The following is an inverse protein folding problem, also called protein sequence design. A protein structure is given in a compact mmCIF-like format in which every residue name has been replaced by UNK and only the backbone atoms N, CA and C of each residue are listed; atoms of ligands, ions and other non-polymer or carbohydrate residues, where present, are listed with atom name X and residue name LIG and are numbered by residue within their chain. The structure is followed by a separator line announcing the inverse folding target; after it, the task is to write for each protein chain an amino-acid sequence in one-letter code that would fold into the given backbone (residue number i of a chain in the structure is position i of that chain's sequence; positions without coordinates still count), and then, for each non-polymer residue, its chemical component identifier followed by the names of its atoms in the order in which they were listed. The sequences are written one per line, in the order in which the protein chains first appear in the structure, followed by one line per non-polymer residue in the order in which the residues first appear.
data_IF_249380381939
#
_entry.id   IF_249380381939
#
_cell.length_a   1.000
_cell.length_b   1.000
_cell.length_c   1.000
_cell.angle_alpha   90.00
_cell.angle_beta   90.00
_cell.angle_gamma   90.00
#
_symmetry.space_group_name_H-M   'P 1'
#
loop_
_entity.id
_entity.type
_entity.pdbx_description
1 polymer ?
2 non-polymer ?
3 non-polymer ?
4 non-polymer ?
5 water ?
#
# COMPACT_ATOMS: atom_id res chain seq x y z
N UNK A 14 19.94 0.52 24.80
CA UNK A 14 21.00 -0.14 24.06
C UNK A 14 20.55 -0.50 22.65
N UNK A 15 21.51 -0.63 21.74
CA UNK A 15 21.20 -0.99 20.37
C UNK A 15 20.57 -2.38 20.30
N UNK A 16 19.55 -2.52 19.46
CA UNK A 16 18.84 -3.77 19.24
C UNK A 16 18.95 -4.08 17.75
N UNK A 17 19.54 -5.20 17.36
CA UNK A 17 19.86 -5.43 15.94
C UNK A 17 18.65 -5.71 15.06
N UNK A 18 17.56 -6.21 15.62
CA UNK A 18 16.33 -6.51 14.90
C UNK A 18 15.32 -6.91 15.97
N UNK A 19 14.05 -7.01 15.57
CA UNK A 19 13.06 -7.59 16.47
C UNK A 19 11.93 -8.16 15.64
N UNK A 20 11.79 -9.49 15.67
CA UNK A 20 10.77 -10.17 14.90
C UNK A 20 10.08 -11.21 15.78
N UNK A 21 8.94 -11.72 15.31
CA UNK A 21 8.16 -12.64 16.14
C UNK A 21 8.93 -13.94 16.36
N UNK A 22 9.50 -14.50 15.30
CA UNK A 22 10.06 -15.85 15.37
C UNK A 22 11.09 -16.01 14.25
N UNK A 23 12.37 -15.94 14.61
CA UNK A 23 13.43 -16.03 13.61
C UNK A 23 13.47 -17.38 12.93
N UNK A 24 12.88 -18.42 13.54
CA UNK A 24 12.88 -19.75 12.94
C UNK A 24 11.96 -19.84 11.74
N UNK A 25 11.19 -18.79 11.45
CA UNK A 25 10.38 -18.74 10.24
C UNK A 25 11.19 -18.31 9.01
N UNK A 26 12.49 -18.06 9.16
CA UNK A 26 13.29 -17.49 8.07
C UNK A 26 13.39 -18.43 6.88
N UNK A 27 13.59 -19.73 7.12
CA UNK A 27 13.73 -20.66 6.00
C UNK A 27 12.48 -20.64 5.12
N UNK A 28 11.29 -20.67 5.74
CA UNK A 28 10.05 -20.59 4.97
C UNK A 28 9.96 -19.27 4.23
N UNK A 29 10.30 -18.16 4.89
CA UNK A 29 10.28 -16.88 4.22
C UNK A 29 11.20 -16.86 3.01
N UNK A 30 12.39 -17.45 3.15
CA UNK A 30 13.32 -17.41 2.02
C UNK A 30 12.78 -18.18 0.83
N UNK A 31 12.14 -19.33 1.07
CA UNK A 31 11.55 -20.09 -0.03
C UNK A 31 10.51 -19.26 -0.76
N UNK A 32 9.70 -18.51 -0.02
CA UNK A 32 8.67 -17.70 -0.68
C UNK A 32 9.27 -16.46 -1.34
N UNK A 33 10.35 -15.92 -0.78
CA UNK A 33 11.04 -14.81 -1.43
C UNK A 33 11.58 -15.25 -2.80
N UNK A 34 12.15 -16.46 -2.86
CA UNK A 34 12.68 -16.93 -4.13
C UNK A 34 11.58 -17.05 -5.18
N UNK A 35 10.40 -17.53 -4.78
CA UNK A 35 9.27 -17.58 -5.71
C UNK A 35 8.83 -16.17 -6.10
N UNK A 36 8.82 -15.25 -5.13
CA UNK A 36 8.40 -13.89 -5.43
C UNK A 36 9.35 -13.22 -6.42
N UNK A 37 10.66 -13.48 -6.31
CA UNK A 37 11.61 -12.90 -7.24
C UNK A 37 11.24 -13.19 -8.70
N UNK A 38 10.81 -14.44 -8.97
CA UNK A 38 10.41 -14.81 -10.34
C UNK A 38 9.17 -14.05 -10.80
N UNK A 39 8.35 -13.60 -9.87
CA UNK A 39 7.15 -12.83 -10.17
C UNK A 39 7.39 -11.34 -10.13
N UNK A 40 8.62 -10.89 -9.91
CA UNK A 40 8.92 -9.46 -9.85
C UNK A 40 10.02 -9.12 -10.84
N UNK A 41 9.74 -9.31 -12.14
CA UNK A 41 10.78 -9.09 -13.15
C UNK A 41 11.31 -7.67 -13.19
N UNK A 42 10.48 -6.68 -12.86
CA UNK A 42 10.96 -5.31 -12.87
C UNK A 42 12.02 -5.06 -11.82
N UNK A 43 11.77 -5.50 -10.58
CA UNK A 43 12.77 -5.36 -9.53
C UNK A 43 14.04 -6.11 -9.85
N UNK A 44 13.91 -7.35 -10.35
CA UNK A 44 15.11 -8.12 -10.61
C UNK A 44 15.88 -7.54 -11.79
N UNK A 45 15.17 -6.96 -12.77
CA UNK A 45 15.87 -6.32 -13.89
C UNK A 45 16.62 -5.07 -13.42
N UNK A 46 16.01 -4.33 -12.51
CA UNK A 46 16.68 -3.14 -11.98
C UNK A 46 17.88 -3.53 -11.14
N UNK A 47 17.76 -4.58 -10.33
CA UNK A 47 18.91 -5.14 -9.64
C UNK A 47 20.05 -5.40 -10.61
N UNK A 48 19.72 -6.06 -11.71
CA UNK A 48 20.73 -6.48 -12.67
C UNK A 48 21.35 -5.30 -13.39
N UNK A 49 20.55 -4.31 -13.78
CA UNK A 49 21.06 -3.17 -14.52
C UNK A 49 21.88 -2.24 -13.62
N UNK A 50 21.43 -2.01 -12.39
CA UNK A 50 22.10 -1.04 -11.53
C UNK A 50 23.05 -1.67 -10.53
N UNK A 51 23.01 -2.98 -10.33
CA UNK A 51 23.93 -3.65 -9.44
C UNK A 51 25.38 -3.27 -9.64
N UNK A 52 25.90 -3.42 -10.87
CA UNK A 52 27.31 -3.06 -11.11
C UNK A 52 27.65 -1.63 -10.76
N UNK A 53 26.69 -0.70 -10.82
CA UNK A 53 26.99 0.71 -10.64
C UNK A 53 26.93 1.14 -9.17
N UNK A 54 26.38 0.33 -8.28
CA UNK A 54 26.27 0.65 -6.86
C UNK A 54 25.76 2.09 -6.63
N UNK A 55 24.63 2.45 -7.21
CA UNK A 55 24.17 3.84 -7.12
C UNK A 55 23.84 4.27 -5.71
N UNK A 56 23.45 3.34 -4.85
CA UNK A 56 23.04 3.68 -3.49
C UNK A 56 24.15 3.53 -2.47
N UNK A 57 25.41 3.42 -2.90
CA UNK A 57 26.51 3.39 -1.95
C UNK A 57 26.48 4.64 -1.07
N UNK A 58 26.62 4.43 0.23
CA UNK A 58 26.58 5.52 1.18
C UNK A 58 25.21 5.85 1.71
N UNK A 59 24.15 5.36 1.07
CA UNK A 59 22.81 5.65 1.56
C UNK A 59 22.51 4.84 2.82
N UNK A 60 21.77 5.44 3.74
CA UNK A 60 21.26 4.77 4.93
C UNK A 60 19.75 5.02 4.89
N UNK A 61 19.02 4.09 4.30
CA UNK A 61 17.60 4.25 4.04
C UNK A 61 16.82 3.62 5.19
N UNK A 62 16.01 4.43 5.87
CA UNK A 62 14.97 3.91 6.76
C UNK A 62 13.68 3.76 5.96
N UNK A 63 13.11 2.56 5.93
CA UNK A 63 11.86 2.30 5.24
C UNK A 63 10.76 2.00 6.24
N UNK A 64 9.55 2.47 5.95
CA UNK A 64 8.41 2.18 6.82
C UNK A 64 7.29 1.75 5.87
N UNK A 65 7.16 0.43 5.72
CA UNK A 65 6.33 -0.12 4.66
C UNK A 65 6.05 -1.58 5.00
N UNK A 66 4.76 -1.95 4.96
CA UNK A 66 4.30 -3.31 5.23
C UNK A 66 5.34 -4.38 5.00
N UNK A 67 5.75 -5.08 6.06
CA UNK A 67 6.89 -6.01 6.01
C UNK A 67 6.39 -7.36 5.50
N UNK A 68 6.18 -7.42 4.19
CA UNK A 68 5.67 -8.58 3.46
C UNK A 68 6.80 -9.25 2.69
N UNK A 69 6.45 -10.41 2.07
CA UNK A 69 7.40 -11.08 1.19
C UNK A 69 7.83 -10.15 0.06
N UNK A 70 6.89 -9.36 -0.46
CA UNK A 70 7.20 -8.46 -1.58
C UNK A 70 8.17 -7.38 -1.13
N UNK A 71 7.93 -6.82 0.06
CA UNK A 71 8.84 -5.82 0.57
C UNK A 71 10.23 -6.39 0.80
N UNK A 72 10.33 -7.68 1.15
CA UNK A 72 11.65 -8.28 1.28
C UNK A 72 12.45 -8.17 -0.02
N UNK A 73 11.80 -8.39 -1.17
CA UNK A 73 12.52 -8.29 -2.44
C UNK A 73 12.94 -6.84 -2.68
N UNK A 74 12.10 -5.88 -2.30
CA UNK A 74 12.53 -4.48 -2.41
C UNK A 74 13.73 -4.20 -1.52
N UNK A 75 13.65 -4.60 -0.24
CA UNK A 75 14.76 -4.38 0.69
C UNK A 75 16.05 -4.95 0.12
N UNK A 76 16.00 -6.19 -0.37
CA UNK A 76 17.23 -6.80 -0.86
C UNK A 76 17.69 -6.21 -2.18
N UNK A 77 16.80 -5.55 -2.94
CA UNK A 77 17.21 -4.81 -4.12
C UNK A 77 17.99 -3.55 -3.73
N UNK A 78 17.48 -2.82 -2.73
CA UNK A 78 18.19 -1.64 -2.25
C UNK A 78 19.57 -2.01 -1.73
N UNK A 79 19.67 -3.09 -0.94
CA UNK A 79 20.98 -3.55 -0.47
C UNK A 79 21.85 -3.94 -1.64
N UNK A 80 21.28 -4.63 -2.62
CA UNK A 80 22.04 -5.04 -3.80
C UNK A 80 22.60 -3.85 -4.57
N UNK A 81 21.97 -2.68 -4.44
CA UNK A 81 22.41 -1.48 -5.13
C UNK A 81 23.36 -0.66 -4.29
N UNK A 82 23.76 -1.15 -3.13
CA UNK A 82 24.75 -0.50 -2.30
C UNK A 82 24.24 0.08 -1.01
N UNK A 83 22.94 0.12 -0.78
CA UNK A 83 22.42 0.85 0.37
C UNK A 83 22.55 0.03 1.65
N UNK A 84 22.67 0.74 2.76
CA UNK A 84 22.33 0.19 4.07
C UNK A 84 20.88 0.51 4.36
N UNK A 85 20.17 -0.44 4.95
CA UNK A 85 18.73 -0.35 5.10
C UNK A 85 18.34 -0.75 6.51
N UNK A 86 17.36 -0.02 7.08
CA UNK A 86 16.64 -0.41 8.29
C UNK A 86 15.16 -0.38 7.96
N UNK A 87 14.35 -1.13 8.71
CA UNK A 87 12.97 -1.26 8.24
C UNK A 87 11.99 -1.51 9.38
N UNK A 88 10.78 -0.97 9.22
CA UNK A 88 9.65 -1.27 10.07
C UNK A 88 8.41 -1.35 9.19
N UNK A 89 7.34 -1.92 9.73
CA UNK A 89 6.08 -1.93 9.01
C UNK A 89 5.26 -0.68 9.32
N UNK A 90 4.46 -0.24 8.33
CA UNK A 90 3.61 0.93 8.52
C UNK A 90 2.19 0.58 8.96
N UNK A 91 1.95 -0.69 9.32
CA UNK A 91 0.65 -1.06 9.89
C UNK A 91 0.85 -2.19 10.89
N UNK A 92 0.06 -2.17 11.97
CA UNK A 92 0.27 -3.11 13.06
C UNK A 92 -0.11 -4.55 12.69
N UNK A 93 -0.86 -4.75 11.63
CA UNK A 93 -1.32 -6.09 11.25
C UNK A 93 -0.76 -6.57 9.92
N UNK A 94 0.07 -5.79 9.25
CA UNK A 94 0.40 -6.16 7.87
C UNK A 94 1.68 -6.97 7.72
N UNK A 95 2.52 -7.05 8.73
CA UNK A 95 3.74 -7.83 8.60
C UNK A 95 3.43 -9.30 8.36
N UNK A 96 4.20 -9.91 7.47
CA UNK A 96 4.25 -11.36 7.28
C UNK A 96 5.45 -11.85 8.08
N UNK A 97 5.20 -12.56 9.17
CA UNK A 97 6.28 -12.86 10.10
C UNK A 97 7.39 -13.68 9.45
N UNK A 98 7.08 -14.52 8.46
CA UNK A 98 8.17 -15.28 7.88
C UNK A 98 9.00 -14.42 6.93
N UNK A 99 8.40 -13.38 6.35
CA UNK A 99 9.17 -12.42 5.57
C UNK A 99 10.09 -11.62 6.48
N UNK A 100 9.57 -11.16 7.62
CA UNK A 100 10.41 -10.43 8.55
C UNK A 100 11.57 -11.29 9.05
N UNK A 101 11.29 -12.57 9.37
CA UNK A 101 12.35 -13.44 9.87
C UNK A 101 13.44 -13.62 8.84
N UNK A 102 13.05 -13.78 7.57
CA UNK A 102 14.05 -13.98 6.53
C UNK A 102 14.96 -12.75 6.37
N UNK A 103 14.38 -11.56 6.45
CA UNK A 103 15.17 -10.33 6.35
C UNK A 103 16.08 -10.18 7.57
N UNK A 104 15.56 -10.47 8.77
CA UNK A 104 16.40 -10.47 9.97
C UNK A 104 17.56 -11.45 9.84
N UNK A 105 17.29 -12.65 9.30
CA UNK A 105 18.36 -13.65 9.20
C UNK A 105 19.41 -13.28 8.17
N UNK A 106 19.06 -12.39 7.23
CA UNK A 106 20.00 -11.89 6.25
C UNK A 106 20.90 -10.80 6.81
N UNK A 107 20.71 -10.41 8.07
CA UNK A 107 21.52 -9.39 8.69
C UNK A 107 21.01 -7.97 8.53
N UNK A 108 19.77 -7.79 8.09
CA UNK A 108 19.20 -6.48 7.85
C UNK A 108 18.40 -6.07 9.09
N UNK A 109 18.59 -4.87 9.64
CA UNK A 109 17.82 -4.49 10.82
C UNK A 109 16.35 -4.29 10.49
N UNK A 110 15.50 -5.22 10.91
CA UNK A 110 14.06 -5.12 10.72
C UNK A 110 13.37 -5.22 12.08
N UNK A 111 12.37 -4.37 12.29
CA UNK A 111 11.63 -4.30 13.54
C UNK A 111 10.15 -4.34 13.17
N UNK A 112 9.55 -5.53 13.23
CA UNK A 112 8.19 -5.70 12.71
C UNK A 112 7.63 -7.07 13.08
N UNK A 113 6.39 -7.10 13.56
CA UNK A 113 5.68 -8.38 13.62
C UNK A 113 4.19 -8.13 13.46
N UNK A 114 3.47 -9.20 13.16
CA UNK A 114 2.01 -9.09 13.00
C UNK A 114 1.36 -9.01 14.37
N UNK A 115 0.55 -7.96 14.58
CA UNK A 115 -0.16 -7.84 15.84
C UNK A 115 0.52 -7.00 16.90
N UNK A 116 1.31 -6.00 16.49
CA UNK A 116 1.87 -5.01 17.41
C UNK A 116 0.76 -4.15 18.02
N UNK A 117 1.04 -3.57 19.18
CA UNK A 117 0.22 -2.49 19.71
C UNK A 117 0.83 -1.16 19.29
N UNK A 118 0.17 -0.05 19.64
CA UNK A 118 0.59 1.24 19.08
C UNK A 118 1.92 1.69 19.66
N UNK A 119 2.17 1.44 20.96
CA UNK A 119 3.47 1.76 21.54
C UNK A 119 4.59 1.00 20.84
N UNK A 120 4.35 -0.27 20.50
CA UNK A 120 5.35 -1.06 19.80
C UNK A 120 5.58 -0.53 18.39
N UNK A 121 4.50 -0.11 17.72
CA UNK A 121 4.58 0.42 16.37
C UNK A 121 5.53 1.62 16.31
N UNK A 122 5.35 2.56 17.24
CA UNK A 122 6.24 3.73 17.31
C UNK A 122 7.67 3.32 17.63
N UNK A 123 7.84 2.39 18.57
CA UNK A 123 9.18 1.95 18.96
C UNK A 123 9.93 1.37 17.76
N UNK A 124 9.23 0.59 16.94
CA UNK A 124 9.86 0.00 15.76
C UNK A 124 10.34 1.08 14.80
N UNK A 125 9.53 2.09 14.54
CA UNK A 125 9.94 3.16 13.63
C UNK A 125 11.20 3.83 14.16
N UNK A 126 11.20 4.14 15.47
CA UNK A 126 12.33 4.88 16.03
C UNK A 126 13.62 4.10 15.98
N UNK A 127 13.57 2.77 16.08
CA UNK A 127 14.82 2.01 15.96
C UNK A 127 15.45 2.17 14.58
N UNK A 128 14.61 2.34 13.54
CA UNK A 128 15.13 2.44 12.17
C UNK A 128 15.88 3.74 11.91
N UNK A 129 15.71 4.74 12.75
CA UNK A 129 16.30 6.05 12.49
C UNK A 129 17.82 6.07 12.69
N UNK A 130 18.37 5.08 13.41
CA UNK A 130 19.79 5.07 13.73
C UNK A 130 20.38 3.73 13.32
N UNK A 131 21.59 3.77 12.76
CA UNK A 131 22.20 2.63 12.09
C UNK A 131 23.38 2.11 12.90
N UNK A 132 23.29 0.85 13.34
CA UNK A 132 24.40 0.19 14.00
C UNK A 132 24.59 0.61 15.44
N UNK A 133 25.57 -0.01 16.08
CA UNK A 133 25.90 0.35 17.47
C UNK A 133 26.31 1.80 17.59
N UNK A 134 26.96 2.36 16.55
CA UNK A 134 27.33 3.77 16.56
C UNK A 134 26.15 4.70 16.47
N UNK A 135 24.93 4.19 16.20
CA UNK A 135 23.74 5.03 16.11
C UNK A 135 23.89 6.09 15.02
N UNK A 136 24.43 5.69 13.87
CA UNK A 136 24.56 6.62 12.75
C UNK A 136 23.19 6.97 12.19
N UNK A 137 22.88 8.25 11.99
CA UNK A 137 21.52 8.63 11.58
C UNK A 137 21.23 8.27 10.13
N UNK A 138 19.95 7.99 9.87
CA UNK A 138 19.49 7.80 8.50
C UNK A 138 19.76 9.04 7.66
N UNK A 139 19.89 8.84 6.34
CA UNK A 139 20.02 9.97 5.42
C UNK A 139 19.08 9.88 4.23
N UNK A 140 18.16 8.91 4.24
CA UNK A 140 17.13 8.75 3.22
C UNK A 140 15.88 8.20 3.90
N UNK A 141 14.70 8.65 3.45
CA UNK A 141 13.42 8.19 3.98
C UNK A 141 12.66 7.51 2.85
N UNK A 142 12.08 6.35 3.15
CA UNK A 142 11.21 5.61 2.24
C UNK A 142 9.93 5.30 3.01
N UNK A 143 8.83 5.93 2.64
CA UNK A 143 7.65 5.93 3.51
C UNK A 143 6.42 5.45 2.75
N UNK A 144 5.45 4.95 3.53
CA UNK A 144 4.16 4.49 3.03
C UNK A 144 3.13 4.95 4.07
N UNK A 145 2.54 6.11 3.83
CA UNK A 145 1.51 6.64 4.71
C UNK A 145 1.90 7.85 5.51
N UNK A 146 3.20 8.17 5.61
CA UNK A 146 3.62 9.40 6.25
C UNK A 146 4.01 9.30 7.71
N UNK A 147 3.88 8.13 8.35
CA UNK A 147 4.16 8.06 9.78
C UNK A 147 5.65 8.15 10.08
N UNK A 148 6.49 7.58 9.20
CA UNK A 148 7.94 7.75 9.37
C UNK A 148 8.33 9.20 9.12
N UNK A 149 7.81 9.79 8.05
CA UNK A 149 8.05 11.21 7.79
C UNK A 149 7.68 12.05 9.00
N UNK A 150 6.47 11.84 9.54
CA UNK A 150 6.04 12.61 10.70
C UNK A 150 6.95 12.35 11.90
N UNK A 151 7.37 11.11 12.10
CA UNK A 151 8.26 10.80 13.21
C UNK A 151 9.54 11.63 13.13
N UNK A 152 10.17 11.66 11.96
CA UNK A 152 11.41 12.42 11.82
C UNK A 152 11.13 13.92 11.87
N UNK A 153 10.19 14.40 11.05
CA UNK A 153 9.97 15.85 10.97
C UNK A 153 9.49 16.43 12.30
N UNK A 154 8.57 15.74 12.98
CA UNK A 154 7.95 16.27 14.19
C UNK A 154 8.73 15.93 15.46
N UNK A 155 9.29 14.73 15.56
CA UNK A 155 9.91 14.30 16.82
C UNK A 155 11.43 14.35 16.79
N UNK A 156 12.05 14.24 15.61
CA UNK A 156 13.50 14.32 15.47
C UNK A 156 13.89 15.36 14.43
N UNK A 157 13.38 16.59 14.53
CA UNK A 157 13.62 17.58 13.46
C UNK A 157 15.10 17.85 13.23
N UNK A 158 15.94 17.66 14.25
CA UNK A 158 17.37 17.89 14.09
C UNK A 158 17.99 17.01 13.02
N UNK A 159 17.34 15.90 12.65
CA UNK A 159 17.95 14.97 11.70
C UNK A 159 17.72 15.37 10.25
N UNK A 160 16.74 16.24 9.96
CA UNK A 160 16.36 16.48 8.58
C UNK A 160 17.46 17.18 7.78
N UNK A 161 18.35 17.94 8.45
CA UNK A 161 19.39 18.67 7.74
C UNK A 161 20.28 17.73 6.92
N UNK A 162 20.42 16.47 7.34
CA UNK A 162 21.33 15.53 6.70
C UNK A 162 20.60 14.40 5.97
N UNK A 163 19.30 14.54 5.74
CA UNK A 163 18.53 13.59 4.95
C UNK A 163 18.35 14.18 3.57
N UNK A 164 18.74 13.43 2.53
CA UNK A 164 18.79 14.03 1.19
C UNK A 164 17.41 14.15 0.56
N UNK A 165 16.49 13.23 0.89
CA UNK A 165 15.12 13.36 0.44
C UNK A 165 14.31 12.17 0.91
N UNK A 166 13.02 12.19 0.55
CA UNK A 166 12.11 11.11 0.89
C UNK A 166 11.31 10.70 -0.33
N UNK A 167 10.88 9.44 -0.35
CA UNK A 167 9.87 9.00 -1.28
C UNK A 167 8.64 8.55 -0.48
N UNK A 168 7.46 8.72 -1.08
CA UNK A 168 6.20 8.37 -0.43
C UNK A 168 5.39 7.53 -1.39
N UNK A 169 4.87 6.40 -0.87
CA UNK A 169 4.30 5.31 -1.63
C UNK A 169 2.79 5.40 -1.84
N UNK A 170 2.04 6.04 -0.95
CA UNK A 170 0.58 5.84 -1.03
C UNK A 170 -0.20 7.16 -1.00
N UNK A 171 -1.45 7.07 -1.48
CA UNK A 171 -2.28 8.26 -1.65
C UNK A 171 -2.40 9.04 -0.36
N UNK A 172 -2.62 8.35 0.75
CA UNK A 172 -2.81 9.07 2.02
C UNK A 172 -1.54 9.82 2.42
N UNK A 173 -0.37 9.22 2.21
CA UNK A 173 0.85 9.93 2.61
C UNK A 173 1.16 11.09 1.70
N UNK A 174 0.78 10.98 0.43
CA UNK A 174 0.96 12.09 -0.50
C UNK A 174 0.15 13.28 -0.06
N UNK A 175 -1.14 13.05 0.26
CA UNK A 175 -1.93 14.16 0.75
C UNK A 175 -1.27 14.83 1.95
N UNK A 176 -0.70 14.04 2.87
CA UNK A 176 -0.02 14.66 4.01
C UNK A 176 1.16 15.50 3.54
N UNK A 177 1.84 15.10 2.44
CA UNK A 177 2.95 15.90 1.94
C UNK A 177 2.48 17.22 1.35
N UNK A 178 1.29 17.23 0.74
CA UNK A 178 0.77 18.50 0.25
C UNK A 178 0.27 19.36 1.40
N UNK A 179 -0.22 18.76 2.48
CA UNK A 179 -0.46 19.54 3.70
C UNK A 179 0.82 20.22 4.16
N UNK A 180 1.95 19.50 4.13
CA UNK A 180 3.20 20.08 4.60
C UNK A 180 3.68 21.19 3.68
N UNK A 181 3.50 21.03 2.37
CA UNK A 181 3.88 22.11 1.45
C UNK A 181 3.08 23.37 1.74
N UNK A 182 1.76 23.24 1.86
CA UNK A 182 0.93 24.41 2.17
C UNK A 182 1.28 25.02 3.50
N UNK A 183 1.71 24.19 4.46
CA UNK A 183 2.07 24.61 5.82
C UNK A 183 3.52 25.05 5.96
N UNK A 184 4.31 24.99 4.89
CA UNK A 184 5.71 25.36 4.99
C UNK A 184 6.55 24.43 5.86
N UNK A 185 6.16 23.15 5.97
CA UNK A 185 6.87 22.20 6.83
C UNK A 185 7.48 21.03 6.06
N UNK A 186 7.54 21.10 4.73
CA UNK A 186 8.27 20.10 3.92
C UNK A 186 9.70 20.61 3.71
N UNK A 187 10.66 19.94 4.35
CA UNK A 187 12.00 20.49 4.51
C UNK A 187 13.03 19.80 3.63
N UNK A 188 12.60 18.90 2.75
CA UNK A 188 13.49 18.18 1.83
C UNK A 188 12.71 17.88 0.56
N UNK A 189 13.39 17.54 -0.53
CA UNK A 189 12.68 17.08 -1.73
C UNK A 189 11.94 15.77 -1.48
N UNK A 190 10.83 15.59 -2.19
CA UNK A 190 10.02 14.40 -2.05
C UNK A 190 9.58 13.91 -3.42
N UNK A 191 9.73 12.61 -3.67
CA UNK A 191 9.17 12.02 -4.87
C UNK A 191 7.92 11.23 -4.49
N UNK A 192 6.81 11.58 -5.13
CA UNK A 192 5.53 10.91 -5.03
C UNK A 192 5.58 9.69 -5.93
N UNK A 193 5.77 8.51 -5.32
CA UNK A 193 5.76 7.26 -6.06
C UNK A 193 4.33 6.81 -6.33
N UNK A 194 3.38 7.20 -5.47
CA UNK A 194 2.00 6.78 -5.68
C UNK A 194 1.53 7.13 -7.08
N UNK A 195 1.89 8.31 -7.57
CA UNK A 195 1.29 8.79 -8.81
C UNK A 195 2.18 8.61 -10.03
N UNK A 196 3.19 7.73 -9.96
CA UNK A 196 3.61 7.07 -11.17
C UNK A 196 2.40 6.38 -11.76
N UNK A 197 2.23 6.42 -13.09
CA UNK A 197 1.08 5.71 -13.67
C UNK A 197 1.15 4.23 -13.32
N UNK A 198 2.36 3.66 -13.34
CA UNK A 198 2.50 2.23 -13.08
C UNK A 198 2.35 1.88 -11.62
N UNK A 199 2.13 2.87 -10.75
CA UNK A 199 1.76 2.56 -9.37
C UNK A 199 0.25 2.76 -9.20
N UNK A 200 -0.22 4.02 -9.27
CA UNK A 200 -1.64 4.31 -8.99
C UNK A 200 -2.58 3.46 -9.82
N UNK A 201 -2.27 3.26 -11.10
CA UNK A 201 -3.27 2.66 -11.99
C UNK A 201 -3.14 1.16 -12.05
N UNK A 202 -2.19 0.60 -11.31
CA UNK A 202 -1.94 -0.84 -11.27
C UNK A 202 -2.06 -1.35 -9.85
N UNK A 203 -1.17 -0.94 -8.95
CA UNK A 203 -1.25 -1.32 -7.53
C UNK A 203 -2.59 -0.96 -6.92
N UNK A 204 -2.91 0.34 -6.87
CA UNK A 204 -4.11 0.78 -6.15
C UNK A 204 -5.35 0.09 -6.69
N UNK A 205 -5.44 -0.07 -8.02
CA UNK A 205 -6.64 -0.61 -8.66
C UNK A 205 -6.52 -2.13 -8.82
N UNK A 206 -5.60 -2.60 -9.67
CA UNK A 206 -5.56 -4.04 -9.92
C UNK A 206 -5.06 -4.82 -8.70
N UNK A 207 -4.19 -4.22 -7.88
CA UNK A 207 -3.78 -4.90 -6.66
C UNK A 207 -4.95 -5.16 -5.73
N UNK A 208 -5.81 -4.15 -5.53
CA UNK A 208 -6.98 -4.40 -4.67
C UNK A 208 -7.96 -5.35 -5.34
N UNK A 209 -8.02 -5.37 -6.67
CA UNK A 209 -8.87 -6.38 -7.31
C UNK A 209 -8.37 -7.78 -6.92
N UNK A 210 -7.05 -7.95 -6.83
CA UNK A 210 -6.51 -9.27 -6.45
C UNK A 210 -6.73 -9.57 -4.98
N UNK A 211 -6.64 -8.56 -4.10
CA UNK A 211 -6.45 -8.89 -2.70
C UNK A 211 -7.63 -8.54 -1.80
N UNK A 212 -8.63 -7.77 -2.26
CA UNK A 212 -9.78 -7.45 -1.41
C UNK A 212 -10.64 -8.69 -1.14
N UNK A 213 -11.13 -9.37 -2.19
CA UNK A 213 -11.94 -10.56 -1.96
C UNK A 213 -11.15 -11.63 -1.23
N UNK A 214 -9.85 -11.75 -1.57
CA UNK A 214 -8.97 -12.71 -0.90
C UNK A 214 -9.08 -12.56 0.62
N UNK A 215 -8.97 -11.32 1.12
CA UNK A 215 -9.03 -11.11 2.57
C UNK A 215 -10.39 -11.49 3.15
N UNK A 216 -11.48 -11.16 2.46
CA UNK A 216 -12.80 -11.50 3.01
C UNK A 216 -12.96 -13.02 3.05
N UNK A 217 -12.48 -13.73 2.03
CA UNK A 217 -12.59 -15.19 2.03
C UNK A 217 -11.76 -15.81 3.16
N UNK A 218 -10.50 -15.39 3.32
CA UNK A 218 -9.71 -16.03 4.38
C UNK A 218 -10.29 -15.75 5.75
N UNK A 219 -10.81 -14.55 5.96
CA UNK A 219 -11.33 -14.18 7.26
C UNK A 219 -12.65 -14.88 7.59
N UNK A 220 -13.55 -14.99 6.60
CA UNK A 220 -14.93 -15.36 6.89
C UNK A 220 -15.43 -16.57 6.15
N UNK A 221 -14.78 -16.97 5.06
CA UNK A 221 -15.22 -18.08 4.22
C UNK A 221 -16.65 -17.90 3.69
N UNK A 222 -17.16 -16.68 3.59
CA UNK A 222 -18.54 -16.52 3.18
C UNK A 222 -18.68 -16.65 1.66
N UNK A 223 -19.88 -17.06 1.24
CA UNK A 223 -20.22 -17.06 -0.17
C UNK A 223 -20.35 -15.63 -0.67
N UNK A 224 -19.68 -15.30 -1.77
CA UNK A 224 -19.77 -13.93 -2.26
C UNK A 224 -20.82 -13.77 -3.36
N UNK A 225 -21.16 -14.81 -4.10
CA UNK A 225 -22.15 -14.65 -5.15
C UNK A 225 -23.49 -14.29 -4.54
N UNK A 226 -24.15 -13.30 -5.15
CA UNK A 226 -25.45 -12.91 -4.64
C UNK A 226 -25.42 -12.04 -3.41
N UNK A 227 -24.26 -11.74 -2.84
CA UNK A 227 -24.21 -10.86 -1.68
C UNK A 227 -24.20 -9.41 -2.14
N UNK A 228 -24.90 -8.56 -1.37
CA UNK A 228 -24.88 -7.12 -1.62
C UNK A 228 -23.68 -6.51 -0.92
N UNK A 229 -22.75 -5.96 -1.70
CA UNK A 229 -21.52 -5.42 -1.17
C UNK A 229 -21.55 -3.93 -1.43
N UNK A 230 -21.38 -3.12 -0.39
CA UNK A 230 -21.30 -1.68 -0.55
C UNK A 230 -19.84 -1.28 -0.52
N UNK A 231 -19.34 -0.72 -1.62
CA UNK A 231 -17.97 -0.25 -1.73
C UNK A 231 -18.03 1.27 -1.58
N UNK A 232 -17.47 1.80 -0.51
CA UNK A 232 -17.53 3.24 -0.25
C UNK A 232 -16.33 3.88 -0.89
N UNK A 233 -16.56 4.69 -1.93
CA UNK A 233 -15.48 5.26 -2.72
C UNK A 233 -15.27 4.55 -4.04
N UNK A 234 -14.91 5.32 -5.07
CA UNK A 234 -14.65 4.76 -6.40
C UNK A 234 -13.48 5.50 -7.01
N UNK A 235 -12.46 5.74 -6.21
CA UNK A 235 -11.15 6.14 -6.68
C UNK A 235 -10.43 4.90 -7.19
N UNK A 236 -9.11 4.91 -7.16
CA UNK A 236 -8.43 3.73 -7.71
C UNK A 236 -8.67 2.49 -6.87
N UNK A 237 -8.61 2.62 -5.55
CA UNK A 237 -8.86 1.48 -4.66
C UNK A 237 -10.30 1.01 -4.77
N UNK A 238 -11.25 1.96 -4.78
CA UNK A 238 -12.65 1.58 -4.93
C UNK A 238 -12.94 0.89 -6.25
N UNK A 239 -12.34 1.38 -7.35
CA UNK A 239 -12.54 0.71 -8.64
C UNK A 239 -12.06 -0.74 -8.57
N UNK A 240 -10.87 -0.95 -8.02
CA UNK A 240 -10.34 -2.31 -7.96
C UNK A 240 -11.12 -3.19 -7.01
N UNK A 241 -11.51 -2.63 -5.85
CA UNK A 241 -12.27 -3.38 -4.86
C UNK A 241 -13.64 -3.77 -5.39
N UNK A 242 -14.34 -2.84 -6.05
CA UNK A 242 -15.62 -3.18 -6.66
C UNK A 242 -15.44 -4.29 -7.68
N UNK A 243 -14.40 -4.21 -8.50
CA UNK A 243 -14.15 -5.25 -9.49
C UNK A 243 -13.87 -6.59 -8.81
N UNK A 244 -13.17 -6.56 -7.68
CA UNK A 244 -12.86 -7.79 -6.94
C UNK A 244 -14.15 -8.54 -6.62
N UNK A 245 -15.10 -7.84 -6.01
CA UNK A 245 -16.35 -8.49 -5.59
C UNK A 245 -17.24 -8.79 -6.79
N UNK A 246 -17.30 -7.92 -7.78
CA UNK A 246 -18.12 -8.23 -8.96
C UNK A 246 -17.64 -9.50 -9.64
N UNK A 247 -16.31 -9.68 -9.72
CA UNK A 247 -15.79 -10.87 -10.38
C UNK A 247 -16.02 -12.15 -9.62
N UNK A 248 -16.46 -12.04 -8.37
CA UNK A 248 -16.86 -13.19 -7.56
C UNK A 248 -18.37 -13.41 -7.53
N UNK A 249 -19.12 -12.60 -8.27
CA UNK A 249 -20.57 -12.76 -8.36
C UNK A 249 -21.35 -11.90 -7.41
N UNK A 250 -20.69 -11.02 -6.65
CA UNK A 250 -21.43 -10.15 -5.73
C UNK A 250 -22.18 -9.09 -6.52
N UNK A 251 -23.17 -8.49 -5.84
CA UNK A 251 -23.97 -7.39 -6.39
C UNK A 251 -23.46 -6.13 -5.70
N UNK A 252 -22.64 -5.33 -6.40
CA UNK A 252 -21.92 -4.22 -5.78
C UNK A 252 -22.65 -2.90 -5.98
N UNK A 253 -22.83 -2.15 -4.90
CA UNK A 253 -23.29 -0.78 -4.96
C UNK A 253 -22.14 0.10 -4.47
N UNK A 254 -21.91 1.20 -5.17
CA UNK A 254 -20.80 2.11 -4.87
C UNK A 254 -21.35 3.36 -4.20
N UNK A 255 -20.57 3.97 -3.29
CA UNK A 255 -20.89 5.32 -2.81
C UNK A 255 -19.77 6.27 -3.24
N UNK A 256 -20.10 7.56 -3.43
CA UNK A 256 -19.09 8.53 -3.83
C UNK A 256 -19.55 9.94 -3.48
N UNK A 257 -18.56 10.82 -3.27
CA UNK A 257 -18.79 12.26 -3.21
C UNK A 257 -18.50 12.93 -4.55
N UNK A 258 -17.76 12.26 -5.45
CA UNK A 258 -17.23 12.93 -6.63
C UNK A 258 -18.09 12.56 -7.82
N UNK A 259 -18.74 13.53 -8.49
CA UNK A 259 -19.69 13.17 -9.55
C UNK A 259 -19.05 12.50 -10.74
N UNK A 260 -17.76 12.78 -11.02
CA UNK A 260 -17.08 12.11 -12.12
C UNK A 260 -16.86 10.64 -11.78
N UNK A 261 -16.35 10.36 -10.58
CA UNK A 261 -16.16 8.96 -10.19
C UNK A 261 -17.48 8.23 -10.07
N UNK A 262 -18.53 8.92 -9.60
CA UNK A 262 -19.83 8.29 -9.52
C UNK A 262 -20.35 7.93 -10.90
N UNK A 263 -20.19 8.82 -11.87
CA UNK A 263 -20.65 8.52 -13.22
C UNK A 263 -19.85 7.36 -13.81
N UNK A 264 -18.54 7.28 -13.50
CA UNK A 264 -17.77 6.12 -13.95
C UNK A 264 -18.38 4.84 -13.43
N UNK A 265 -18.76 4.81 -12.14
CA UNK A 265 -19.30 3.56 -11.60
C UNK A 265 -20.62 3.20 -12.27
N UNK A 266 -21.47 4.20 -12.55
CA UNK A 266 -22.73 3.90 -13.22
C UNK A 266 -22.49 3.38 -14.62
N UNK A 267 -21.51 3.98 -15.32
CA UNK A 267 -21.19 3.46 -16.65
C UNK A 267 -20.61 2.06 -16.64
N UNK A 268 -20.00 1.64 -15.53
CA UNK A 268 -19.51 0.29 -15.40
C UNK A 268 -20.58 -0.68 -14.90
N UNK A 269 -21.83 -0.24 -14.78
CA UNK A 269 -22.89 -1.17 -14.42
C UNK A 269 -23.13 -1.38 -12.94
N UNK A 270 -22.70 -0.45 -12.09
CA UNK A 270 -22.98 -0.49 -10.65
C UNK A 270 -24.06 0.54 -10.32
N UNK A 271 -24.97 0.18 -9.41
CA UNK A 271 -25.71 1.25 -8.76
C UNK A 271 -24.79 2.11 -7.90
N UNK A 272 -25.16 3.39 -7.74
CA UNK A 272 -24.38 4.35 -6.96
C UNK A 272 -25.37 5.04 -6.07
N UNK A 273 -25.25 4.82 -4.74
CA UNK A 273 -26.23 5.32 -3.79
C UNK A 273 -25.50 5.83 -2.57
N UNK A 274 -26.21 6.63 -1.77
CA UNK A 274 -25.68 6.98 -0.46
C UNK A 274 -25.62 5.75 0.44
N UNK A 275 -24.61 5.70 1.30
CA UNK A 275 -24.55 4.60 2.26
C UNK A 275 -25.86 4.49 3.05
N UNK A 276 -26.45 5.63 3.43
CA UNK A 276 -27.69 5.59 4.21
C UNK A 276 -28.82 4.87 3.46
N UNK A 277 -28.79 4.91 2.12
CA UNK A 277 -29.84 4.30 1.31
C UNK A 277 -29.74 2.78 1.33
N UNK A 278 -28.53 2.25 1.41
CA UNK A 278 -28.26 0.82 1.23
C UNK A 278 -27.74 0.13 2.49
N UNK A 279 -27.47 0.87 3.56
CA UNK A 279 -26.85 0.23 4.71
C UNK A 279 -27.71 -0.87 5.35
N UNK A 280 -29.04 -0.73 5.35
CA UNK A 280 -29.79 -1.70 6.13
C UNK A 280 -29.99 -3.02 5.42
N UNK A 281 -29.53 -3.18 4.17
CA UNK A 281 -29.65 -4.46 3.50
C UNK A 281 -28.33 -5.00 3.00
N UNK A 282 -27.23 -4.37 3.37
CA UNK A 282 -25.90 -4.75 2.91
C UNK A 282 -25.44 -6.01 3.62
N UNK A 283 -24.75 -6.88 2.86
CA UNK A 283 -24.12 -8.04 3.45
C UNK A 283 -22.68 -7.79 3.85
N UNK A 284 -21.97 -6.97 3.08
CA UNK A 284 -20.59 -6.58 3.32
C UNK A 284 -20.49 -5.09 3.02
N UNK A 285 -19.76 -4.36 3.87
CA UNK A 285 -19.48 -2.95 3.61
C UNK A 285 -17.99 -2.78 3.71
N UNK A 286 -17.36 -2.20 2.67
CA UNK A 286 -15.91 -2.01 2.67
C UNK A 286 -15.60 -0.58 2.26
N UNK A 287 -14.74 0.09 3.04
CA UNK A 287 -14.42 1.50 2.81
C UNK A 287 -13.09 1.62 2.06
N UNK A 288 -13.03 2.58 1.10
CA UNK A 288 -11.87 2.73 0.23
C UNK A 288 -11.50 4.20 0.06
N UNK A 289 -11.88 5.07 1.00
CA UNK A 289 -11.90 6.50 0.66
C UNK A 289 -10.62 7.26 1.00
N UNK A 290 -9.85 6.82 2.00
CA UNK A 290 -8.83 7.68 2.54
C UNK A 290 -9.36 8.87 3.33
N UNK A 291 -10.66 8.88 3.63
CA UNK A 291 -11.31 9.92 4.42
C UNK A 291 -11.51 9.36 5.82
N UNK A 292 -12.27 10.06 6.65
CA UNK A 292 -12.64 9.50 7.94
C UNK A 292 -14.16 9.53 8.11
N UNK A 293 -14.65 8.72 9.04
CA UNK A 293 -16.06 8.82 9.41
C UNK A 293 -17.02 8.33 8.35
N UNK A 294 -16.65 7.31 7.60
CA UNK A 294 -17.49 6.77 6.52
C UNK A 294 -18.57 5.90 7.09
N UNK A 295 -18.20 4.99 8.00
CA UNK A 295 -19.13 4.08 8.66
C UNK A 295 -19.20 4.50 10.12
N UNK A 296 -20.35 5.02 10.55
CA UNK A 296 -20.53 5.64 11.86
C UNK A 296 -21.45 4.81 12.73
N UNK A 297 -21.57 5.21 14.00
CA UNK A 297 -22.48 4.52 14.91
C UNK A 297 -23.90 4.42 14.36
N UNK A 298 -24.37 5.52 13.75
CA UNK A 298 -25.72 5.52 13.18
C UNK A 298 -25.89 4.48 12.10
N UNK A 299 -24.81 4.14 11.37
CA UNK A 299 -24.85 3.08 10.37
C UNK A 299 -24.86 1.71 11.02
N UNK A 300 -23.97 1.48 11.99
CA UNK A 300 -23.98 0.20 12.71
C UNK A 300 -25.36 -0.13 13.25
N UNK A 301 -26.06 0.90 13.76
CA UNK A 301 -27.39 0.73 14.32
C UNK A 301 -28.43 0.26 13.31
N UNK A 302 -28.13 0.41 12.02
CA UNK A 302 -29.07 0.04 10.96
C UNK A 302 -28.70 -1.27 10.26
N UNK A 303 -27.52 -1.85 10.54
CA UNK A 303 -27.07 -3.00 9.76
C UNK A 303 -27.81 -4.26 10.14
N UNK A 304 -27.94 -5.16 9.16
CA UNK A 304 -28.62 -6.40 9.50
C UNK A 304 -27.65 -7.42 10.10
N UNK A 305 -28.23 -8.47 10.68
CA UNK A 305 -27.45 -9.46 11.40
C UNK A 305 -26.34 -10.05 10.53
N UNK A 306 -25.15 -10.14 11.13
CA UNK A 306 -23.94 -10.74 10.55
C UNK A 306 -23.40 -10.00 9.32
N UNK A 307 -23.65 -8.69 9.25
CA UNK A 307 -23.01 -7.86 8.26
C UNK A 307 -21.51 -7.79 8.54
N UNK A 308 -20.71 -7.96 7.48
CA UNK A 308 -19.25 -7.86 7.57
C UNK A 308 -18.83 -6.44 7.20
N UNK A 309 -18.05 -5.79 8.08
CA UNK A 309 -17.62 -4.41 7.88
C UNK A 309 -16.10 -4.38 7.93
N UNK A 310 -15.48 -3.70 6.96
CA UNK A 310 -14.03 -3.69 6.89
C UNK A 310 -13.56 -2.49 6.09
N UNK A 311 -12.25 -2.28 6.10
CA UNK A 311 -11.68 -1.08 5.51
C UNK A 311 -10.42 -1.47 4.75
N UNK A 312 -10.26 -0.93 3.53
CA UNK A 312 -9.05 -1.17 2.76
C UNK A 312 -8.32 0.13 2.43
N UNK A 313 -8.81 1.26 2.98
CA UNK A 313 -8.02 2.49 2.97
C UNK A 313 -6.90 2.45 3.99
N UNK A 314 -6.00 3.44 3.90
CA UNK A 314 -4.74 3.33 4.66
C UNK A 314 -4.97 3.32 6.17
N UNK A 315 -5.91 4.12 6.69
CA UNK A 315 -6.08 4.27 8.14
C UNK A 315 -7.41 3.73 8.62
N UNK A 316 -7.45 3.26 9.86
CA UNK A 316 -8.67 2.61 10.36
C UNK A 316 -9.81 3.58 10.67
N UNK A 317 -9.56 4.88 10.71
CA UNK A 317 -10.61 5.83 11.10
C UNK A 317 -11.70 6.00 10.02
N UNK A 318 -11.65 5.24 8.92
CA UNK A 318 -12.79 5.25 8.01
C UNK A 318 -14.01 4.66 8.69
N UNK A 319 -13.79 3.77 9.66
CA UNK A 319 -14.85 3.12 10.42
C UNK A 319 -14.74 3.63 11.85
N UNK A 320 -15.87 3.99 12.48
CA UNK A 320 -15.80 4.54 13.84
C UNK A 320 -15.71 3.38 14.84
N UNK A 321 -14.51 2.81 14.92
CA UNK A 321 -14.23 1.72 15.85
C UNK A 321 -14.31 2.17 17.29
N UNK A 322 -14.01 3.44 17.56
CA UNK A 322 -14.14 3.92 18.94
C UNK A 322 -15.59 3.81 19.41
N UNK A 323 -16.54 4.21 18.56
CA UNK A 323 -17.95 4.10 18.92
C UNK A 323 -18.32 2.65 19.16
N UNK A 324 -17.88 1.75 18.27
CA UNK A 324 -18.28 0.36 18.37
C UNK A 324 -17.71 -0.28 19.63
N UNK A 325 -16.44 0.00 19.95
CA UNK A 325 -15.85 -0.57 21.16
C UNK A 325 -16.42 0.05 22.42
N UNK A 326 -16.70 1.35 22.39
CA UNK A 326 -17.25 1.98 23.60
C UNK A 326 -18.63 1.44 23.89
N UNK A 327 -19.47 1.36 22.87
CA UNK A 327 -20.87 1.07 23.07
C UNK A 327 -21.18 -0.42 23.07
N UNK A 328 -20.35 -1.24 22.43
CA UNK A 328 -20.68 -2.65 22.30
C UNK A 328 -19.46 -3.55 22.49
N UNK A 329 -18.36 -3.03 23.04
CA UNK A 329 -17.16 -3.84 23.16
C UNK A 329 -17.21 -4.86 24.28
N UNK A 330 -18.06 -4.64 25.28
CA UNK A 330 -18.07 -5.53 26.44
C UNK A 330 -18.46 -6.95 26.06
N UNK A 331 -19.31 -7.13 25.06
CA UNK A 331 -19.65 -8.48 24.61
C UNK A 331 -18.99 -8.85 23.27
N UNK A 332 -17.91 -8.17 22.90
CA UNK A 332 -17.14 -8.57 21.73
C UNK A 332 -16.64 -10.01 21.88
N UNK A 333 -16.73 -10.79 20.79
CA UNK A 333 -16.24 -12.17 20.74
C UNK A 333 -15.24 -12.26 19.61
N UNK A 334 -14.04 -12.78 19.91
CA UNK A 334 -13.10 -13.05 18.83
C UNK A 334 -13.46 -14.37 18.19
N UNK A 335 -13.85 -14.36 16.91
CA UNK A 335 -14.09 -15.61 16.20
C UNK A 335 -12.77 -16.33 15.98
N UNK A 336 -11.79 -15.59 15.46
CA UNK A 336 -10.39 -15.97 15.37
C UNK A 336 -9.62 -14.67 15.21
N UNK A 337 -8.29 -14.69 15.29
CA UNK A 337 -7.56 -13.43 15.22
C UNK A 337 -7.93 -12.59 13.99
N UNK A 338 -8.24 -11.31 14.26
CA UNK A 338 -8.64 -10.29 13.27
C UNK A 338 -10.02 -10.54 12.68
N UNK A 339 -10.85 -11.34 13.35
CA UNK A 339 -12.25 -11.52 12.96
C UNK A 339 -13.04 -11.39 14.25
N UNK A 340 -13.66 -10.22 14.49
CA UNK A 340 -14.32 -9.96 15.77
C UNK A 340 -15.82 -9.82 15.55
N UNK A 341 -16.62 -10.34 16.48
CA UNK A 341 -18.08 -10.28 16.39
C UNK A 341 -18.61 -9.42 17.53
N UNK A 342 -19.33 -8.35 17.19
CA UNK A 342 -19.97 -7.47 18.14
C UNK A 342 -21.48 -7.68 18.05
N UNK A 343 -22.19 -7.47 19.16
CA UNK A 343 -23.63 -7.49 19.09
C UNK A 343 -24.17 -6.08 19.31
N UNK A 344 -24.84 -5.55 18.30
CA UNK A 344 -25.42 -4.21 18.32
C UNK A 344 -26.93 -4.38 18.39
N UNK A 345 -27.51 -4.21 19.57
CA UNK A 345 -28.97 -4.23 19.75
C UNK A 345 -29.59 -5.49 19.14
N UNK A 346 -28.89 -6.61 19.26
CA UNK A 346 -29.41 -7.89 18.84
C UNK A 346 -28.90 -8.39 17.50
N UNK A 347 -28.18 -7.56 16.73
CA UNK A 347 -27.63 -7.97 15.44
C UNK A 347 -26.13 -8.08 15.54
N UNK A 348 -25.57 -9.19 15.04
CA UNK A 348 -24.14 -9.36 15.06
C UNK A 348 -23.51 -8.54 13.95
N UNK A 349 -22.38 -7.91 14.25
CA UNK A 349 -21.55 -7.18 13.28
C UNK A 349 -20.18 -7.81 13.31
N UNK A 350 -19.67 -8.19 12.14
CA UNK A 350 -18.37 -8.84 12.03
C UNK A 350 -17.35 -7.83 11.52
N UNK A 351 -16.34 -7.52 12.34
CA UNK A 351 -15.31 -6.55 12.00
C UNK A 351 -14.02 -7.28 11.65
N UNK A 352 -13.44 -6.94 10.51
CA UNK A 352 -12.19 -7.56 10.07
C UNK A 352 -11.01 -6.65 10.38
N UNK A 353 -9.97 -7.24 10.98
CA UNK A 353 -8.67 -6.59 11.24
C UNK A 353 -8.85 -5.30 12.04
N UNK A 354 -9.84 -5.25 12.92
CA UNK A 354 -10.08 -4.09 13.77
C UNK A 354 -10.22 -2.81 12.94
N UNK A 355 -10.68 -2.95 11.69
CA UNK A 355 -10.85 -1.78 10.83
C UNK A 355 -9.60 -1.33 10.11
N UNK A 356 -8.48 -2.01 10.31
CA UNK A 356 -7.22 -1.71 9.63
C UNK A 356 -7.21 -2.35 8.24
N UNK A 357 -6.32 -1.86 7.37
CA UNK A 357 -6.40 -2.27 5.96
C UNK A 357 -6.49 -3.79 5.84
N UNK A 358 -7.59 -4.23 5.24
CA UNK A 358 -8.02 -5.60 5.42
C UNK A 358 -7.25 -6.55 4.53
N UNK A 359 -6.80 -6.11 3.37
CA UNK A 359 -6.09 -7.03 2.48
C UNK A 359 -4.77 -7.48 3.10
N UNK A 360 -4.08 -6.57 3.78
CA UNK A 360 -2.86 -6.94 4.48
C UNK A 360 -3.15 -7.52 5.87
N UNK A 361 -4.27 -7.13 6.49
CA UNK A 361 -4.52 -7.59 7.85
C UNK A 361 -5.09 -8.99 7.93
N UNK A 362 -5.89 -9.38 6.95
CA UNK A 362 -6.53 -10.69 6.95
C UNK A 362 -6.05 -11.58 5.82
N UNK A 363 -5.20 -11.08 4.91
CA UNK A 363 -4.60 -11.94 3.91
C UNK A 363 -3.15 -11.50 3.78
N UNK A 364 -2.59 -11.43 2.57
CA UNK A 364 -1.18 -11.12 2.38
C UNK A 364 -0.98 -9.88 1.52
N UNK A 365 -1.98 -8.99 1.45
CA UNK A 365 -1.83 -7.85 0.56
C UNK A 365 -1.75 -8.24 -0.92
N UNK A 366 -1.32 -7.28 -1.72
CA UNK A 366 -1.21 -7.51 -3.16
C UNK A 366 -0.20 -8.60 -3.49
N UNK A 367 -0.36 -9.20 -4.67
CA UNK A 367 0.61 -10.19 -5.13
C UNK A 367 1.92 -9.56 -5.61
N UNK A 368 2.95 -10.41 -5.68
CA UNK A 368 4.29 -9.95 -6.04
C UNK A 368 4.31 -9.18 -7.36
N UNK A 369 3.61 -9.68 -8.40
CA UNK A 369 3.77 -9.06 -9.72
C UNK A 369 3.35 -7.60 -9.72
N UNK A 370 2.23 -7.27 -9.10
CA UNK A 370 1.85 -5.87 -9.11
C UNK A 370 2.76 -5.06 -8.20
N UNK A 371 3.25 -5.65 -7.11
CA UNK A 371 4.16 -4.89 -6.23
C UNK A 371 5.50 -4.66 -6.89
N UNK A 372 5.87 -5.49 -7.88
CA UNK A 372 7.09 -5.22 -8.63
C UNK A 372 7.00 -3.88 -9.36
N UNK A 373 5.81 -3.50 -9.81
CA UNK A 373 5.65 -2.20 -10.45
C UNK A 373 5.86 -1.08 -9.45
N UNK A 374 5.14 -1.13 -8.33
CA UNK A 374 5.30 -0.09 -7.31
C UNK A 374 6.74 0.00 -6.81
N UNK A 375 7.37 -1.15 -6.58
CA UNK A 375 8.68 -1.14 -5.97
C UNK A 375 9.79 -0.86 -6.98
N UNK A 376 9.56 -1.12 -8.26
CA UNK A 376 10.48 -0.61 -9.28
C UNK A 376 10.48 0.91 -9.29
N UNK A 377 9.29 1.52 -9.28
CA UNK A 377 9.22 2.97 -9.11
C UNK A 377 9.91 3.42 -7.83
N UNK A 378 9.68 2.72 -6.71
CA UNK A 378 10.28 3.09 -5.44
C UNK A 378 11.81 3.07 -5.51
N UNK A 379 12.36 2.06 -6.18
CA UNK A 379 13.81 1.97 -6.28
C UNK A 379 14.37 3.09 -7.14
N UNK A 380 13.75 3.35 -8.29
CA UNK A 380 14.24 4.42 -9.16
C UNK A 380 14.13 5.78 -8.47
N UNK A 381 13.11 5.98 -7.64
CA UNK A 381 12.98 7.23 -6.90
C UNK A 381 14.08 7.38 -5.87
N UNK A 382 14.43 6.28 -5.17
CA UNK A 382 15.51 6.36 -4.19
C UNK A 382 16.84 6.66 -4.86
N UNK A 383 17.07 6.05 -6.03
CA UNK A 383 18.28 6.35 -6.79
C UNK A 383 18.30 7.83 -7.17
N UNK A 384 17.21 8.31 -7.78
CA UNK A 384 17.16 9.69 -8.25
C UNK A 384 17.44 10.68 -7.12
N UNK A 385 16.83 10.47 -5.94
CA UNK A 385 17.04 11.39 -4.84
C UNK A 385 18.46 11.29 -4.29
N UNK A 386 18.95 10.07 -4.09
CA UNK A 386 20.28 9.91 -3.50
C UNK A 386 21.35 10.51 -4.40
N UNK A 387 21.18 10.40 -5.72
CA UNK A 387 22.20 10.88 -6.66
C UNK A 387 21.98 12.35 -7.03
N UNK A 388 20.73 12.79 -7.15
CA UNK A 388 20.44 14.08 -7.76
C UNK A 388 19.58 14.99 -6.89
N UNK A 389 19.62 14.81 -5.56
CA UNK A 389 18.71 15.59 -4.71
C UNK A 389 18.99 17.07 -4.81
N UNK A 390 20.25 17.45 -5.09
CA UNK A 390 20.61 18.86 -5.21
C UNK A 390 19.86 19.55 -6.33
N UNK A 391 19.36 18.80 -7.31
CA UNK A 391 18.62 19.38 -8.43
C UNK A 391 17.14 19.57 -8.15
N UNK A 392 16.71 19.46 -6.89
CA UNK A 392 15.30 19.51 -6.53
C UNK A 392 15.07 20.49 -5.38
N UNK A 393 13.89 21.10 -5.38
CA UNK A 393 13.48 21.96 -4.29
C UNK A 393 12.67 21.17 -3.26
N UNK A 394 12.32 21.82 -2.16
CA UNK A 394 11.52 21.18 -1.12
C UNK A 394 10.05 21.15 -1.54
N UNK A 395 9.80 20.42 -2.63
CA UNK A 395 8.50 20.27 -3.25
C UNK A 395 8.28 18.78 -3.55
N UNK A 396 7.08 18.45 -4.00
CA UNK A 396 6.71 17.08 -4.34
C UNK A 396 6.84 16.90 -5.85
N UNK A 397 7.54 15.83 -6.26
CA UNK A 397 7.82 15.56 -7.66
C UNK A 397 7.35 14.16 -8.01
N UNK A 398 7.18 13.90 -9.31
CA UNK A 398 6.97 12.56 -9.82
C UNK A 398 8.10 12.20 -10.78
N UNK A 399 8.29 10.90 -10.96
CA UNK A 399 9.28 10.44 -11.93
C UNK A 399 8.84 10.81 -13.35
N UNK A 400 9.80 11.03 -14.25
CA UNK A 400 9.45 11.31 -15.65
C UNK A 400 8.75 10.15 -16.33
N UNK A 401 7.92 10.51 -17.33
CA UNK A 401 7.12 9.48 -18.01
C UNK A 401 7.98 8.39 -18.61
N UNK A 402 9.20 8.71 -19.08
CA UNK A 402 10.02 7.66 -19.68
C UNK A 402 10.33 6.55 -18.68
N UNK A 403 10.55 6.92 -17.40
CA UNK A 403 10.82 5.89 -16.39
C UNK A 403 9.57 5.10 -16.05
N UNK A 404 8.42 5.77 -16.01
CA UNK A 404 7.14 5.09 -15.84
C UNK A 404 6.95 4.03 -16.94
N UNK A 405 7.21 4.44 -18.20
CA UNK A 405 7.11 3.50 -19.31
C UNK A 405 8.11 2.37 -19.17
N UNK A 406 9.34 2.69 -18.77
CA UNK A 406 10.35 1.67 -18.58
C UNK A 406 9.89 0.62 -17.55
N UNK A 407 9.27 1.08 -16.46
CA UNK A 407 8.81 0.12 -15.45
C UNK A 407 7.80 -0.83 -16.07
N UNK A 408 6.83 -0.28 -16.81
CA UNK A 408 5.82 -1.16 -17.41
C UNK A 408 6.49 -2.14 -18.38
N UNK A 409 7.42 -1.65 -19.18
CA UNK A 409 8.04 -2.48 -20.22
C UNK A 409 8.77 -3.66 -19.62
N UNK A 410 9.36 -3.47 -18.43
CA UNK A 410 10.11 -4.53 -17.78
C UNK A 410 9.25 -5.72 -17.37
N UNK A 411 7.92 -5.55 -17.30
CA UNK A 411 7.01 -6.61 -16.88
C UNK A 411 6.31 -7.32 -18.02
N UNK A 412 6.58 -6.93 -19.28
CA UNK A 412 5.77 -7.46 -20.39
C UNK A 412 6.17 -8.89 -20.76
N UNK A 413 7.46 -9.20 -20.81
CA UNK A 413 7.89 -10.53 -21.25
C UNK A 413 7.32 -11.62 -20.34
N UNK A 414 7.25 -11.36 -19.04
CA UNK A 414 6.75 -12.37 -18.10
C UNK A 414 5.32 -12.79 -18.47
N UNK A 415 4.55 -11.85 -19.02
CA UNK A 415 3.15 -12.07 -19.36
C UNK A 415 2.96 -12.52 -20.81
N UNK A 416 4.02 -12.63 -21.60
CA UNK A 416 3.82 -12.96 -22.99
C UNK A 416 3.24 -11.80 -23.78
N UNK A 417 3.45 -10.57 -23.32
CA UNK A 417 2.96 -9.39 -24.03
C UNK A 417 4.00 -9.00 -25.06
N UNK A 418 3.56 -8.81 -26.31
CA UNK A 418 4.40 -8.29 -27.39
C UNK A 418 3.99 -6.86 -27.69
N UNK A 419 4.98 -5.98 -27.91
CA UNK A 419 4.71 -4.61 -28.30
C UNK A 419 5.03 -4.41 -29.78
N UNK A 420 4.20 -3.62 -30.44
CA UNK A 420 4.54 -3.10 -31.76
C UNK A 420 5.65 -2.07 -31.62
N UNK A 421 6.37 -1.84 -32.72
CA UNK A 421 7.39 -0.79 -32.81
C UNK A 421 6.97 0.21 -33.87
N UNK A 422 6.86 1.49 -33.50
CA UNK A 422 6.56 2.52 -34.48
C UNK A 422 7.66 2.63 -35.53
N UNK A 423 7.27 2.86 -36.78
CA UNK A 423 8.26 3.37 -37.73
C UNK A 423 8.56 4.82 -37.36
N UNK A 424 9.69 5.35 -37.87
CA UNK A 424 9.95 6.77 -37.60
C UNK A 424 8.83 7.64 -38.15
N UNK A 425 8.21 7.23 -39.27
CA UNK A 425 7.16 8.05 -39.87
C UNK A 425 5.88 7.98 -39.07
N UNK A 426 5.54 6.79 -38.54
CA UNK A 426 4.38 6.71 -37.64
C UNK A 426 4.61 7.51 -36.37
N UNK A 427 5.85 7.50 -35.87
CA UNK A 427 6.13 8.26 -34.65
C UNK A 427 5.95 9.76 -34.88
N UNK A 428 6.50 10.28 -35.98
CA UNK A 428 6.32 11.69 -36.31
C UNK A 428 4.85 12.02 -36.52
N UNK A 429 4.10 11.10 -37.13
CA UNK A 429 2.68 11.35 -37.39
C UNK A 429 1.91 11.65 -36.11
N UNK A 430 2.21 10.93 -35.03
CA UNK A 430 1.49 11.15 -33.78
C UNK A 430 2.26 12.01 -32.80
N UNK A 431 3.42 12.52 -33.20
CA UNK A 431 4.14 13.51 -32.42
C UNK A 431 5.04 12.95 -31.34
N UNK A 432 5.52 11.71 -31.50
CA UNK A 432 6.37 11.10 -30.48
C UNK A 432 7.65 10.61 -31.15
N UNK A 433 8.58 10.12 -30.34
CA UNK A 433 9.74 9.41 -30.83
C UNK A 433 9.50 7.90 -30.72
N UNK A 434 10.30 7.13 -31.48
CA UNK A 434 10.03 5.69 -31.50
C UNK A 434 10.29 5.02 -30.16
N UNK A 435 11.13 5.62 -29.31
CA UNK A 435 11.41 5.04 -28.00
C UNK A 435 10.59 5.66 -26.89
N UNK A 436 9.65 6.56 -27.23
CA UNK A 436 8.81 7.17 -26.22
C UNK A 436 9.53 8.34 -25.60
N UNK A 437 8.84 9.07 -24.72
CA UNK A 437 7.52 8.73 -24.19
C UNK A 437 6.42 8.84 -25.23
N UNK A 438 5.35 8.07 -25.03
CA UNK A 438 4.34 7.94 -26.08
C UNK A 438 3.12 8.80 -25.85
N UNK A 439 3.01 9.48 -24.71
CA UNK A 439 1.79 10.18 -24.31
C UNK A 439 2.19 11.54 -23.75
N UNK A 440 1.35 12.55 -23.92
CA UNK A 440 1.63 13.84 -23.29
C UNK A 440 1.53 13.72 -21.77
N UNK A 441 2.14 14.68 -21.07
CA UNK A 441 2.17 14.57 -19.61
C UNK A 441 0.77 14.64 -18.99
N UNK A 442 -0.21 15.23 -19.70
CA UNK A 442 -1.56 15.27 -19.16
C UNK A 442 -2.34 13.97 -19.38
N UNK A 443 -1.79 12.99 -20.09
CA UNK A 443 -2.58 11.82 -20.44
C UNK A 443 -2.98 11.05 -19.20
N UNK A 444 -4.22 10.56 -19.18
CA UNK A 444 -4.78 9.95 -17.98
C UNK A 444 -4.91 8.43 -18.03
N UNK A 445 -4.68 7.80 -19.18
CA UNK A 445 -4.73 6.34 -19.30
C UNK A 445 -6.09 5.80 -18.90
X LIG B 1 -8.51 8.20 -4.43
X LIG B 1 -8.39 9.68 -4.07
X LIG B 1 -8.20 7.82 -5.88
X LIG B 1 -9.97 7.68 -4.12
X LIG B 1 -10.67 7.93 -2.89
X LIG B 1 -12.11 8.16 -3.31
X LIG B 1 -12.92 8.30 -2.12
X LIG B 1 -12.29 9.45 -4.11
X LIG B 1 -12.78 9.20 -5.42
X LIG B 1 -13.29 10.28 -3.26
X LIG B 1 -14.20 11.05 -4.05
X LIG B 1 -13.96 9.17 -2.45
X LIG B 1 -14.56 9.64 -1.21
X LIG B 1 -14.03 10.52 -0.29
X LIG B 1 -14.79 10.72 0.76
X LIG B 1 -15.90 9.92 0.52
X LIG B 1 -17.08 9.71 1.25
X LIG B 1 -17.39 10.39 2.37
X LIG B 1 -17.97 8.83 0.75
X LIG B 1 -17.71 8.24 -0.42
X LIG B 1 -16.63 8.39 -1.21
X LIG B 1 -15.77 9.24 -0.68
X LIG B 1 -7.55 7.36 -3.49
X LIG B 1 -7.06 5.84 -3.66
X LIG B 1 -5.78 5.86 -4.41
X LIG B 1 -8.20 5.06 -4.14
X LIG B 1 -6.73 5.42 -2.16
X LIG B 1 -7.80 5.24 -1.18
X LIG B 1 -7.16 4.85 0.12
X LIG B 1 -6.61 3.52 -0.01
X LIG B 1 -6.02 5.73 0.61
X LIG B 1 -6.06 5.74 2.03
X LIG B 1 -4.78 4.98 0.11
X LIG B 1 -3.60 5.32 0.84
X LIG B 1 -5.24 3.55 0.34
X LIG B 1 -4.52 2.47 -0.48
X LIG B 1 -4.63 1.24 0.03
X LIG B 1 -4.18 0.14 -0.68
X LIG B 1 -4.22 -1.25 -0.12
X LIG B 1 -3.43 -2.12 -0.57
X LIG B 1 -4.97 -1.47 0.95
X LIG B 1 -3.64 0.35 -1.96
X LIG B 1 -3.52 1.64 -2.45
X LIG B 1 -3.96 2.70 -1.69
X LIG C 1 -0.72 1.55 2.76
X LIG C 1 -1.28 0.97 1.56
X LIG C 1 -0.19 0.46 0.61
X LIG C 1 0.07 -0.93 0.82
X LIG C 1 -0.49 0.57 -0.89
X LIG C 1 0.05 1.77 -1.41
X LIG C 1 0.25 -0.63 -1.52
X LIG C 1 1.32 -0.24 -2.38
X LIG C 1 0.79 -1.41 -0.29
X LIG C 1 0.74 -2.90 -0.35
X LIG C 1 -0.29 -3.71 -0.75
X LIG C 1 0.03 -4.98 -0.78
X LIG C 1 1.36 -5.01 -0.37
X LIG C 1 2.29 -6.05 -0.21
X LIG C 1 2.04 -7.34 -0.49
X LIG C 1 3.53 -5.73 0.21
X LIG C 1 3.81 -4.44 0.45
X LIG C 1 3.03 -3.37 0.33
X LIG C 1 1.80 -3.73 -0.09
X LIG D 1 4.70 11.06 -42.78
X LIG D 1 4.93 12.01 -41.62
X LIG D 1 5.78 11.36 -40.63
X LIG D 1 3.58 12.34 -40.98
X LIG D 1 5.70 13.24 -42.12
X LIG D 1 5.20 14.57 -41.56
X LIG D 1 5.43 14.63 -40.18
X LIG D 1 5.97 15.71 -42.23
#
# INVERSE_FOLDING_TARGET
MAHHHHHHMETKTQYVPYKVKDISLAEWGRKEIELAEAEMPGLMAIREEYGPQQPLKGARIAGCLHMTIQTAVLIETLVALGADVTWSSCNIFSTQDHAAAAIAAAGIPVYAWKGMNEEEFDWCIEQTLFFGEDRQPLNMILDDGGDLTNMVFDKYPELTKDIKGLSEETTTGVHRLYERMQNGTLVMPAINVNDSVTKSKFDNKYGCRESAVDAIRRATDVMLAGKRVVVCGFGDVGKGTAASFRGAGSIVTVTEIDPICALQAAMEGYEVKQLDTVVDNADIIITTTGNFGIVRGEHFEKMKDKTIVCNIGHFDNEIDMAWLNKNHGATKVEIKPQVDKYNVNGNDIIILAEGRLVNLGCATGHPSFVMSNSFSNQTLAQIELWVHSDKYENKVYTLPKHLDEKVAALHLKKLGVELETLSEEQAKYIGVTVDGPFKPDYYRY
NAD PA O1A O2A O5B C5B C4B O4B C3B O3B C2B O2B C1B N9A C8A N7A C5A C6A N6A N1A C2A N3A C4A O3 PN O1N O2N O5D C5D C4D O4D C3D O3D C2D O2D C1D N1N C2N C3N C7N O7N N7N C4N C5N C6N
ADN O5' C5' C4' O4' C3' O3' C2' O2' C1' N9 C8 N7 C5 C6 N6 N1 C2 N3 C4
MPD C1 C2 O2 CM C3 C4 O4 C5
#
